data_IF_873254502089
#
_entry.id   IF_873254502089
#
_cell.length_a   1.000
_cell.length_b   1.000
_cell.length_c   1.000
_cell.angle_alpha   90.00
_cell.angle_beta   90.00
_cell.angle_gamma   90.00
#
_symmetry.space_group_name_H-M   'P 1'
#
loop_
_entity.id
_entity.type
_entity.pdbx_description
1 polymer ?
#
# COMPACT_ATOMS: atom_id res chain seq x y z
N UNK A 1 -4.12 -17.85 -3.82
CA UNK A 1 -3.75 -16.93 -1.68
C UNK A 1 -3.81 -17.94 -0.91
N UNK A 2 -2.33 -17.66 -0.43
CA UNK A 2 -1.47 -18.64 0.97
C UNK A 2 -1.12 -18.11 1.92
N UNK A 3 -2.03 -18.53 2.82
CA UNK A 3 -1.71 -17.85 4.25
C UNK A 3 -0.89 -19.13 4.90
N UNK A 4 0.51 -17.87 5.42
CA UNK A 4 0.67 -17.98 6.55
C UNK A 4 1.13 -17.44 7.76
N UNK A 5 1.26 -18.30 9.08
CA UNK A 5 1.98 -17.75 10.14
C UNK A 5 3.15 -17.56 10.63
N UNK A 6 3.73 -16.73 11.14
CA UNK A 6 4.84 -16.47 11.76
C UNK A 6 4.55 -17.09 12.98
N UNK A 7 5.84 -17.85 13.17
CA UNK A 7 5.86 -18.43 14.72
C UNK A 7 7.74 -18.20 15.52
N UNK A 8 7.77 -16.94 16.13
CA UNK A 8 8.84 -16.67 16.34
C UNK A 8 9.16 -17.75 17.57
N UNK A 9 10.25 -18.58 17.21
CA UNK A 9 10.69 -19.55 18.25
C UNK A 9 11.74 -19.24 18.84
N UNK A 10 12.51 -18.75 19.19
CA UNK A 10 14.05 -17.90 19.07
C UNK A 10 14.18 -16.30 19.61
N UNK A 11 14.94 -15.87 20.35
CA UNK A 11 15.16 -14.31 20.28
C UNK A 11 16.36 -14.07 19.02
N UNK A 12 16.81 -15.25 18.46
CA UNK A 12 18.24 -14.96 17.64
C UNK A 12 17.54 -14.37 16.27
N UNK A 13 17.36 -13.26 16.13
CA UNK A 13 17.09 -12.49 15.06
C UNK A 13 18.25 -12.56 14.12
N UNK A 14 19.46 -13.38 14.08
CA UNK A 14 20.29 -12.16 13.42
C UNK A 14 21.96 -12.92 12.73
N UNK A 15 21.87 -12.92 11.52
CA UNK A 15 23.04 -12.81 10.72
C UNK A 15 23.54 -14.36 10.61
N UNK A 16 24.66 -14.60 9.66
CA UNK A 16 24.79 -15.50 9.32
C UNK A 16 25.73 -16.26 10.12
N UNK A 17 24.60 -16.85 10.67
CA UNK A 17 25.15 -18.28 11.89
C UNK A 17 24.01 -18.94 11.86
N UNK A 18 24.42 -20.25 11.45
CA UNK A 18 23.79 -21.65 11.41
C UNK A 18 22.98 -21.29 12.45
N UNK A 19 22.05 -21.26 12.99
CA UNK A 19 21.10 -21.41 14.20
C UNK A 19 20.34 -23.13 13.83
N UNK A 20 20.27 -23.83 14.31
CA UNK A 20 19.93 -25.32 14.18
C UNK A 20 18.12 -25.07 13.75
N UNK A 21 17.97 -23.69 14.71
CA UNK A 21 16.20 -23.57 15.28
C UNK A 21 16.06 -22.64 13.66
N UNK A 22 15.73 -23.04 12.70
CA UNK A 22 15.38 -21.70 11.37
C UNK A 22 13.71 -21.23 12.13
N UNK A 23 13.75 -20.11 12.02
CA UNK A 23 12.34 -19.21 11.53
C UNK A 23 11.48 -19.95 10.79
N UNK A 24 10.58 -20.73 11.12
CA UNK A 24 9.67 -21.61 10.15
C UNK A 24 8.62 -20.75 9.57
N UNK A 25 8.20 -20.32 8.71
CA UNK A 25 7.22 -19.92 8.04
C UNK A 25 6.04 -20.95 8.22
N UNK A 26 4.88 -21.56 8.37
CA UNK A 26 4.23 -22.75 7.92
C UNK A 26 3.06 -22.23 7.10
N UNK A 27 2.72 -22.74 5.90
CA UNK A 27 1.30 -22.20 5.30
C UNK A 27 -0.29 -23.13 5.71
N UNK A 28 -1.14 -22.32 6.80
CA UNK A 28 -1.61 -23.02 7.36
C UNK A 28 -2.97 -23.26 6.65
N UNK A 29 -3.27 -22.14 5.38
CA UNK A 29 -4.43 -22.27 4.75
C UNK A 29 -4.12 -22.08 2.78
N UNK A 30 -4.86 -22.86 2.08
CA UNK A 30 -4.44 -22.15 0.56
C UNK A 30 -5.97 -22.37 -0.14
N UNK A 31 -6.29 -21.09 -0.54
CA UNK A 31 -7.05 -21.37 -1.33
C UNK A 31 -6.86 -20.47 -2.50
N UNK A 32 -8.26 -21.30 -3.39
CA UNK A 32 -8.19 -21.61 -5.04
C UNK A 32 -8.35 -20.20 -5.40
N UNK A 33 -7.78 -19.04 -6.36
CA UNK A 33 -7.83 -18.18 -6.73
C UNK A 33 -7.92 -17.95 -8.52
N UNK A 34 -8.32 -17.43 -8.84
CA UNK A 34 -8.63 -16.99 -10.56
C UNK A 34 -7.22 -16.94 -11.48
N UNK A 35 -6.68 -16.61 -10.97
CA UNK A 35 -5.54 -15.93 -11.45
C UNK A 35 -4.40 -15.52 -10.53
N UNK A 36 -3.52 -14.44 -11.20
CA UNK A 36 -2.51 -13.66 -9.95
C UNK A 36 -3.07 -13.04 -9.25
N UNK A 37 -2.83 -12.54 -8.05
CA UNK A 37 -2.87 -11.54 -7.18
C UNK A 37 -1.92 -10.81 -7.46
N UNK A 38 -2.32 -9.33 -7.87
CA UNK A 38 -1.51 -8.03 -7.93
C UNK A 38 -1.57 -7.46 -5.91
N UNK A 39 -2.71 -7.50 -5.69
CA UNK A 39 -2.29 -6.75 -4.21
C UNK A 39 -3.82 -8.08 -3.54
N UNK A 40 -2.96 -8.30 -1.88
CA UNK A 40 -3.86 -8.59 -1.26
C UNK A 40 -4.17 -7.69 0.15
N UNK A 41 -5.32 -7.61 0.42
CA UNK A 41 -5.41 -6.85 2.24
C UNK A 41 -6.62 -7.56 2.82
N UNK A 42 -6.24 -7.60 3.83
CA UNK A 42 -7.37 -8.22 5.21
C UNK A 42 -8.11 -6.66 5.69
N UNK A 43 -9.45 -7.08 6.26
CA UNK A 43 -10.34 -6.19 6.56
C UNK A 43 -9.87 -5.66 7.84
N UNK A 44 -9.78 -4.46 8.60
CA UNK A 44 -8.80 -4.42 9.65
C UNK A 44 -10.00 -4.37 10.56
N UNK A 45 -11.33 -4.39 10.69
CA UNK A 45 -12.30 -5.23 11.64
C UNK A 45 -12.88 -6.61 11.56
N UNK A 46 -12.08 -7.37 10.47
CA UNK A 46 -12.28 -8.87 10.42
C UNK A 46 -11.60 -9.10 9.70
N UNK A 47 -10.14 -9.36 10.41
CA UNK A 47 -9.05 -10.25 9.65
C UNK A 47 -9.60 -11.25 8.93
N UNK A 48 -10.07 -12.32 8.94
CA UNK A 48 -11.13 -13.47 8.57
C UNK A 48 -11.25 -12.90 6.71
N UNK A 49 -11.69 -11.39 6.79
CA UNK A 49 -12.25 -11.19 5.31
C UNK A 49 -10.73 -10.55 4.61
N UNK A 50 -10.75 -11.21 3.35
CA UNK A 50 -9.63 -10.59 2.32
C UNK A 50 -9.99 -10.07 1.07
N UNK A 51 -9.56 -9.15 0.87
CA UNK A 51 -10.32 -8.29 -0.55
C UNK A 51 -8.33 -8.88 -1.53
N UNK A 52 -8.38 -9.38 -2.89
CA UNK A 52 -7.54 -9.40 -3.46
C UNK A 52 -7.98 -9.14 -4.98
N UNK A 53 -6.83 -8.02 -5.57
CA UNK A 53 -6.99 -7.54 -6.74
C UNK A 53 -6.15 -8.61 -7.71
N UNK A 54 -6.97 -8.48 -9.16
CA UNK A 54 -6.04 -9.97 -9.99
C UNK A 54 -6.30 -8.92 -11.35
N UNK A 55 -4.91 -9.73 -12.20
CA UNK A 55 -5.03 -8.96 -13.66
C UNK A 55 -6.57 -9.08 -14.77
N UNK A 56 -7.39 -10.00 -14.38
CA UNK A 56 -8.63 -9.83 -14.79
C UNK A 56 -9.68 -8.77 -14.62
N UNK A 57 -9.19 -8.02 -13.94
CA UNK A 57 -9.93 -6.42 -13.39
C UNK A 57 -11.02 -6.68 -12.62
N UNK A 58 -10.53 -7.34 -12.00
CA UNK A 58 -11.53 -7.70 -10.60
C UNK A 58 -11.04 -7.69 -9.22
N UNK A 59 -11.58 -7.62 -8.20
CA UNK A 59 -11.42 -7.43 -6.91
C UNK A 59 -12.19 -8.02 -6.07
N UNK A 60 -11.66 -9.43 -5.71
CA UNK A 60 -12.34 -10.67 -5.46
C UNK A 60 -12.52 -10.67 -4.17
N UNK A 61 -13.21 -10.80 -2.99
CA UNK A 61 -13.64 -10.81 -1.34
C UNK A 61 -13.37 -12.27 -0.77
N UNK A 62 -12.89 -12.56 0.26
CA UNK A 62 -12.64 -13.72 0.39
C UNK A 62 -12.98 -14.02 1.71
N UNK A 63 -14.30 -15.11 2.65
CA UNK A 63 -13.88 -14.77 3.87
C UNK A 63 -13.64 -16.50 3.98
N UNK A 64 -12.06 -16.23 4.81
CA UNK A 64 -11.03 -17.28 5.18
C UNK A 64 -11.82 -18.17 5.82
N UNK A 65 -12.98 -18.52 6.38
CA UNK A 65 -13.26 -19.24 7.79
C UNK A 65 -14.74 -19.92 6.96
N UNK A 66 -14.85 -19.26 5.45
CA UNK A 66 -15.75 -21.11 4.76
C UNK A 66 -14.75 -21.38 3.75
N UNK A 67 -13.66 -21.49 3.68
CA UNK A 67 -12.55 -22.47 3.18
C UNK A 67 -12.00 -23.26 3.62
N UNK A 68 -11.90 -24.52 3.15
CA UNK A 68 -11.15 -25.36 3.95
C UNK A 68 -9.78 -24.83 4.12
N UNK A 69 -8.92 -25.60 4.81
CA UNK A 69 -7.32 -25.38 5.10
C UNK A 69 -6.41 -26.01 3.71
N UNK A 70 -7.01 -27.07 2.84
CA UNK A 70 -6.25 -27.23 2.30
C UNK A 70 -7.43 -27.86 0.83
N UNK A 71 -7.76 -27.03 -0.17
CA UNK A 71 -8.26 -27.15 -1.60
C UNK A 71 -9.10 -28.31 -1.58
N UNK A 72 -10.11 -28.67 -2.15
CA UNK A 72 -10.94 -29.84 -2.12
C UNK A 72 -11.18 -30.09 -3.55
N UNK A 73 -10.91 -28.89 -4.62
CA UNK A 73 -11.19 -28.63 -6.19
C UNK A 73 -10.24 -27.46 -6.48
N UNK A 74 -10.03 -26.95 -7.95
CA UNK A 74 -9.81 -26.16 -8.54
C UNK A 74 -10.09 -25.08 -8.93
N UNK A 75 -11.64 -25.38 -8.26
CA UNK A 75 -12.69 -23.97 -8.53
C UNK A 75 -12.36 -22.83 -7.49
N UNK A 76 -12.35 -21.67 -8.06
CA UNK A 76 -12.14 -20.56 -7.67
C UNK A 76 -13.73 -20.13 -6.52
N UNK A 77 -13.78 -20.01 -5.56
CA UNK A 77 -15.18 -19.74 -5.11
C UNK A 77 -15.32 -18.56 -3.71
N UNK A 78 -15.16 -17.64 -4.61
CA UNK A 78 -15.76 -15.95 -3.57
C UNK A 78 -16.10 -15.60 -3.18
N UNK A 79 -16.81 -14.69 -2.10
CA UNK A 79 -17.93 -14.99 -1.43
C UNK A 79 -18.41 -13.91 -2.12
N UNK A 80 -17.23 -12.17 -2.55
CA UNK A 80 -17.91 -11.71 -3.54
C UNK A 80 -16.86 -11.57 -4.90
N UNK A 81 -17.70 -10.39 -5.41
CA UNK A 81 -16.86 -10.26 -6.79
C UNK A 81 -17.15 -8.88 -7.40
N UNK A 82 -16.04 -8.00 -7.25
CA UNK A 82 -16.47 -7.02 -7.25
C UNK A 82 -15.80 -6.34 -9.23
N UNK A 83 -17.16 -6.00 -9.86
CA UNK A 83 -16.84 -5.86 -10.67
C UNK A 83 -17.31 -4.62 -11.28
N UNK A 84 -16.01 -3.29 -11.93
CA UNK A 84 -16.38 -2.31 -12.12
C UNK A 84 -14.45 -1.78 -12.81
N UNK A 85 -13.84 -1.96 -12.78
CA UNK A 85 -12.59 -1.93 -13.53
C UNK A 85 -12.04 -2.16 -14.66
N UNK A 86 -11.50 -1.64 -15.72
CA UNK A 86 -11.09 -2.11 -17.26
C UNK A 86 -10.04 -2.36 -17.24
N UNK A 87 -9.19 -2.15 -15.98
CA UNK A 87 -7.99 -2.39 -16.47
C UNK A 87 -7.06 -3.49 -15.26
N UNK A 88 -6.63 -3.80 -15.01
CA UNK A 88 -5.47 -4.30 -14.23
C UNK A 88 -5.18 -3.53 -12.85
N UNK A 89 -5.15 -4.01 -11.65
CA UNK A 89 -5.00 -2.85 -10.60
C UNK A 89 -4.03 -3.44 -9.40
N UNK A 90 -3.47 -2.49 -8.64
CA UNK A 90 -2.23 -2.39 -8.16
C UNK A 90 -3.09 -1.94 -6.52
N UNK A 91 -3.47 -0.94 -6.26
CA UNK A 91 -3.89 -0.23 -5.06
C UNK A 91 -5.29 -0.60 -4.51
N UNK A 92 -5.52 -1.15 -3.20
CA UNK A 92 -6.22 -1.90 -2.65
C UNK A 92 -6.25 -1.27 -1.46
N UNK A 93 -7.35 -1.10 -0.92
CA UNK A 93 -6.87 -0.32 0.93
C UNK A 93 -8.69 -0.48 1.31
N UNK A 94 -8.92 -1.59 2.69
CA UNK A 94 -10.03 -1.10 3.43
C UNK A 94 -10.00 -0.04 3.68
N UNK A 95 -11.38 0.39 4.40
CA UNK A 95 -11.68 1.54 5.49
C UNK A 95 -11.53 0.62 6.74
N UNK A 96 -10.31 1.66 7.22
CA UNK A 96 -10.32 1.16 8.55
C UNK A 96 -10.93 1.98 9.78
N UNK A 97 -11.90 2.86 9.22
CA UNK A 97 -12.85 3.40 10.28
C UNK A 97 -14.60 2.55 10.13
N UNK A 98 -14.31 2.03 8.59
CA UNK A 98 -16.35 2.08 8.18
C UNK A 98 -15.73 -0.06 7.65
N UNK A 99 -16.51 -0.52 8.39
CA UNK A 99 -16.73 -1.92 7.79
C UNK A 99 -17.40 -1.79 6.17
N UNK A 100 -16.49 -3.10 5.55
CA UNK A 100 -17.02 -3.97 4.50
C UNK A 100 -16.73 -2.55 3.32
N UNK A 101 -16.20 -1.22 3.51
CA UNK A 101 -15.71 -0.27 2.86
C UNK A 101 -14.30 -0.34 1.61
N UNK A 102 -14.28 -0.59 0.63
CA UNK A 102 -13.23 -0.65 0.04
C UNK A 102 -12.92 0.31 -0.91
N UNK A 103 -11.55 0.94 -0.92
CA UNK A 103 -10.77 1.61 -2.33
C UNK A 103 -10.12 0.48 -3.07
N UNK A 104 -10.09 1.07 -4.31
CA UNK A 104 -8.89 0.39 -5.77
C UNK A 104 -8.68 1.37 -6.82
N UNK A 105 -8.05 0.77 -6.86
CA UNK A 105 -6.94 1.79 -8.45
C UNK A 105 -6.77 0.50 -9.03
N UNK A 106 -6.73 1.33 -10.22
CA UNK A 106 -6.37 0.65 -11.64
C UNK A 106 -5.53 1.39 -12.78
N UNK A 107 -5.28 0.72 -14.10
CA UNK A 107 -5.19 1.17 -15.21
C UNK A 107 -5.69 1.73 -15.61
N UNK A 108 -6.64 1.28 -15.34
CA UNK A 108 -8.14 2.40 -16.15
C UNK A 108 -8.05 3.92 -15.76
N UNK A 109 -7.23 4.19 -14.56
CA UNK A 109 -6.81 5.82 -13.79
C UNK A 109 -8.44 6.15 -12.88
N UNK A 110 -8.86 4.82 -12.66
CA UNK A 110 -10.01 5.08 -11.92
C UNK A 110 -10.18 4.80 -10.75
N UNK A 111 -10.46 5.04 -9.53
CA UNK A 111 -10.34 5.08 -8.11
C UNK A 111 -12.24 4.51 -7.86
N UNK A 112 -12.25 3.10 -7.74
CA UNK A 112 -13.35 2.59 -6.74
C UNK A 112 -13.85 2.60 -5.62
N UNK A 113 -14.72 2.90 -5.50
CA UNK A 113 -15.58 3.01 -3.60
C UNK A 113 -15.91 1.77 -3.87
N UNK A 114 -16.13 0.89 -2.85
CA UNK A 114 -16.96 -0.15 -2.97
C UNK A 114 -17.48 0.04 -1.45
N UNK A 115 -18.83 -0.73 -1.22
CA UNK A 115 -19.50 -0.55 0.35
C UNK A 115 -20.52 -1.93 0.27
N UNK A 116 -19.55 -2.87 0.62
CA UNK A 116 -20.14 -4.34 0.57
C UNK A 116 -21.57 -4.20 1.43
N UNK A 117 -21.93 -4.15 2.71
CA UNK A 117 -22.74 -3.99 3.81
C UNK A 117 -23.95 -3.38 2.82
N UNK A 118 -23.69 -2.59 2.14
CA UNK A 118 -25.46 -1.96 0.97
C UNK A 118 -25.06 -2.70 0.23
N UNK A 119 -24.18 -2.93 -1.04
CA UNK A 119 -24.25 -3.13 -2.44
C UNK A 119 -24.42 -4.11 -2.77
N UNK A 120 -23.48 -5.49 -1.36
CA UNK A 120 -23.55 -6.98 -1.16
C UNK A 120 -24.77 -7.62 -1.60
N UNK A 121 -25.27 -8.29 -1.91
CA UNK A 121 -26.61 -9.31 -2.28
C UNK A 121 -25.74 -10.41 -2.54
N UNK A 122 -26.13 -11.08 -1.50
CA UNK A 122 -26.51 -12.58 -1.54
C UNK A 122 -26.68 -13.56 -2.65
N UNK A 123 -27.64 -12.74 -3.49
CA UNK A 123 -27.85 -13.89 -4.49
C UNK A 123 -27.31 -13.68 -5.43
N UNK A 124 -26.96 -12.16 -5.88
CA UNK A 124 -25.72 -12.09 -7.32
C UNK A 124 -23.80 -12.13 -6.82
N UNK A 125 -23.68 -12.52 -5.88
CA UNK A 125 -22.16 -12.26 -5.44
C UNK A 125 -21.36 -11.25 -6.52
N UNK A 126 -22.24 -10.05 -7.21
CA UNK A 126 -21.53 -9.32 -8.11
C UNK A 126 -22.26 -8.12 -7.58
N UNK A 127 -20.87 -7.17 -6.83
CA UNK A 127 -21.21 -5.50 -6.46
C UNK A 127 -20.81 -4.85 -7.68
N UNK A 128 -21.30 -3.78 -7.75
CA UNK A 128 -20.72 -2.91 -8.65
C UNK A 128 -20.52 -1.06 -7.80
N UNK A 129 -19.39 -0.62 -8.26
CA UNK A 129 -18.87 0.43 -7.60
C UNK A 129 -19.91 1.53 -6.83
N UNK A 130 -19.76 1.68 -5.53
CA UNK A 130 -20.37 2.62 -5.15
C UNK A 130 -20.12 3.88 -5.70
N UNK A 131 -19.10 4.53 -5.44
CA UNK A 131 -18.49 5.36 -6.03
C UNK A 131 -17.21 5.07 -7.23
N UNK A 132 -17.21 6.55 -8.50
CA UNK A 132 -16.37 6.27 -9.00
C UNK A 132 -15.28 7.54 -9.08
N UNK A 133 -14.21 7.66 -9.34
CA UNK A 133 -13.08 8.98 -9.21
C UNK A 133 -12.15 9.09 -10.18
N UNK A 134 -12.48 9.41 -11.51
CA UNK A 134 -11.83 9.42 -12.23
C UNK A 134 -10.96 10.74 -12.59
N UNK A 135 -9.91 11.39 -11.66
CA UNK A 135 -9.13 12.58 -12.32
C UNK A 135 -7.97 12.19 -12.42
N UNK A 136 -7.64 10.91 -12.10
CA UNK A 136 -6.14 10.75 -12.85
C UNK A 136 -5.99 10.97 -14.28
N UNK A 137 -4.60 10.83 -14.90
CA UNK A 137 -4.60 10.88 -16.29
C UNK A 137 -3.98 10.03 -17.32
N UNK A 138 -3.38 8.58 -15.89
CA UNK A 138 -2.51 7.60 -15.79
C UNK A 138 -3.11 6.64 -14.69
N UNK A 139 -2.14 5.53 -14.65
CA UNK A 139 -2.64 4.41 -13.89
C UNK A 139 -2.47 4.57 -12.44
N UNK A 140 -3.39 4.20 -11.58
CA UNK A 140 -3.39 4.46 -10.22
C UNK A 140 -2.83 3.24 -9.12
N UNK A 141 -1.65 3.57 -8.85
CA UNK A 141 -0.79 2.60 -8.45
C UNK A 141 -1.10 2.31 -6.94
N UNK A 142 -1.26 3.45 -6.18
CA UNK A 142 -1.80 3.59 -5.02
C UNK A 142 -2.63 4.03 -4.28
N UNK A 143 -3.61 3.69 -2.86
CA UNK A 143 -4.61 4.62 -2.37
C UNK A 143 -4.61 4.46 -0.74
N UNK A 144 -4.92 5.38 -0.10
CA UNK A 144 -4.65 4.89 1.43
C UNK A 144 -5.80 6.20 1.90
N UNK A 145 -6.32 5.65 2.90
CA UNK A 145 -7.52 5.89 4.16
C UNK A 145 -6.86 7.32 4.92
N UNK A 146 -7.04 8.30 4.98
CA UNK A 146 -6.23 9.43 5.89
C UNK A 146 -6.50 8.98 7.38
N UNK A 147 -5.57 8.88 8.23
CA UNK A 147 -5.69 7.99 9.64
C UNK A 147 -6.65 9.00 10.67
N UNK A 148 -5.95 10.62 10.20
CA UNK A 148 -7.20 11.61 11.17
C UNK A 148 -8.37 12.43 10.11
N UNK A 149 -8.13 12.29 9.60
CA UNK A 149 -9.54 13.15 8.72
C UNK A 149 -10.50 12.11 8.60
N UNK A 150 -10.65 10.49 9.14
CA UNK A 150 -11.82 9.46 8.72
C UNK A 150 -11.85 9.19 7.69
N UNK A 151 -12.97 8.14 7.64
CA UNK A 151 -13.93 7.72 6.79
C UNK A 151 -13.43 8.35 5.64
N UNK A 152 -14.08 9.47 5.34
CA UNK A 152 -14.26 10.39 4.36
C UNK A 152 -13.22 10.88 3.55
N UNK A 153 -11.99 10.81 4.13
CA UNK A 153 -10.85 11.45 3.22
C UNK A 153 -9.61 10.10 2.55
N UNK A 154 -9.31 10.22 1.63
CA UNK A 154 -8.28 9.53 1.35
C UNK A 154 -7.40 10.38 0.03
N UNK A 155 -6.00 9.34 -0.17
CA UNK A 155 -5.25 9.92 -1.23
C UNK A 155 -4.90 9.21 -1.99
N UNK A 156 -4.65 9.53 -3.55
CA UNK A 156 -4.41 8.70 -4.39
C UNK A 156 -3.36 8.86 -5.05
N UNK A 157 -1.97 7.54 -5.92
CA UNK A 157 -0.86 9.08 -6.08
C UNK A 157 -1.01 7.40 -7.87
N UNK A 158 -0.21 8.13 -8.70
CA UNK A 158 -0.51 7.89 -10.04
C UNK A 158 0.91 7.90 -10.80
N UNK A 159 0.37 7.37 -11.52
CA UNK A 159 1.27 7.29 -13.28
C UNK A 159 1.96 8.55 -13.40
N UNK A 160 0.43 9.68 -13.58
CA UNK A 160 0.31 10.74 -14.03
C UNK A 160 0.94 12.27 -13.22
N UNK A 161 2.24 11.53 -12.45
CA UNK A 161 2.80 12.39 -11.40
C UNK A 161 1.76 13.14 -10.36
N UNK A 162 0.62 13.04 -9.93
CA UNK A 162 -0.14 13.63 -9.21
C UNK A 162 -0.19 13.06 -7.71
N UNK A 163 -0.49 13.72 -6.87
CA UNK A 163 -0.99 13.08 -5.30
C UNK A 163 -2.14 13.64 -5.51
N UNK A 164 -3.55 12.82 -5.43
CA UNK A 164 -4.56 13.46 -5.20
C UNK A 164 -5.38 13.22 -3.83
N UNK A 165 -5.80 14.16 -3.36
CA UNK A 165 -6.64 14.14 -1.94
C UNK A 165 -8.46 13.97 -2.25
N UNK A 166 -9.18 12.90 -1.58
CA UNK A 166 -10.75 12.81 -2.44
C UNK A 166 -11.31 13.31 -0.86
N UNK A 167 -12.42 13.92 -0.80
CA UNK A 167 -13.18 14.38 0.50
C UNK A 167 -14.79 13.33 0.01
N UNK A 168 -15.11 12.44 0.75
CA UNK A 168 -16.38 12.21 0.56
C UNK A 168 -17.67 13.10 0.60
N UNK A 169 -17.33 13.80 1.44
CA UNK A 169 -18.41 14.64 2.34
C UNK A 169 -18.95 15.75 1.09
N UNK A 170 -18.10 16.16 0.08
CA UNK A 170 -17.92 16.67 -0.78
C UNK A 170 -18.58 16.38 -1.85
N UNK A 171 -19.30 16.90 -3.08
CA UNK A 171 -19.37 16.39 -4.75
C UNK A 171 -18.05 16.10 -5.18
N UNK A 172 -16.74 15.27 -4.47
CA UNK A 172 -15.80 15.27 -5.18
C UNK A 172 -15.41 13.91 -5.98
N UNK A 173 -16.59 13.95 -7.14
CA UNK A 173 -16.89 13.41 -8.23
C UNK A 173 -16.52 14.37 -9.20
N UNK A 174 -16.54 15.39 -9.21
CA UNK A 174 -16.12 16.57 -10.39
C UNK A 174 -14.97 17.14 -9.74
N UNK A 175 -14.07 17.34 -8.61
CA UNK A 175 -12.34 17.29 -8.27
C UNK A 175 -11.99 16.84 -7.49
N UNK A 176 -10.56 16.62 -7.52
CA UNK A 176 -10.14 16.81 -6.08
C UNK A 176 -10.37 17.50 -5.08
N UNK A 177 -10.28 17.27 -3.94
CA UNK A 177 -10.03 18.15 -2.77
C UNK A 177 -8.73 18.72 -2.48
N UNK A 178 -7.90 18.59 -2.70
CA UNK A 178 -6.39 18.99 -2.93
C UNK A 178 -5.67 18.38 -4.26
N UNK A 179 -4.99 19.02 -4.67
CA UNK A 179 -4.07 18.35 -5.86
C UNK A 179 -2.27 18.60 -5.38
N UNK A 180 -1.37 17.40 -5.84
CA UNK A 180 -0.09 18.12 -5.70
C UNK A 180 0.14 17.59 -7.57
N UNK A 181 0.56 18.53 -8.18
CA UNK A 181 0.79 18.11 -9.41
C UNK A 181 2.64 18.48 -9.69
N UNK A 182 2.77 17.25 -10.46
CA UNK A 182 4.15 17.04 -10.88
C UNK A 182 5.06 16.84 -9.08
N UNK A 183 4.60 16.12 -8.46
CA UNK A 183 5.66 15.46 -6.84
C UNK A 183 6.54 15.08 -7.16
N UNK A 184 6.74 14.40 -8.47
CA UNK A 184 7.84 13.37 -8.55
C UNK A 184 8.32 13.60 -9.83
N UNK A 185 9.76 13.73 -10.65
CA UNK A 185 9.75 13.67 -11.73
C UNK A 185 9.55 12.17 -12.74
N UNK A 186 9.12 11.06 -11.76
CA UNK A 186 8.42 9.85 -12.19
C UNK A 186 7.37 9.29 -11.96
N UNK A 187 6.70 7.97 -12.17
CA UNK A 187 5.80 7.28 -11.68
C UNK A 187 5.96 7.54 -10.22
N UNK A 188 4.66 7.71 -9.41
CA UNK A 188 4.05 7.34 -8.17
C UNK A 188 3.39 6.33 -7.96
N UNK A 189 4.38 5.61 -7.25
CA UNK A 189 4.23 3.58 -6.52
C UNK A 189 3.44 3.44 -5.47
N UNK A 190 3.47 4.56 -4.33
CA UNK A 190 3.19 4.37 -3.07
C UNK A 190 2.93 5.80 -2.13
N UNK A 191 2.30 5.83 -1.41
CA UNK A 191 1.82 6.94 -0.79
C UNK A 191 1.31 6.55 0.69
N UNK A 192 2.41 7.06 1.73
CA UNK A 192 2.01 6.43 3.57
C UNK A 192 1.48 7.89 3.90
N UNK A 193 0.58 8.15 4.51
CA UNK A 193 0.07 8.96 5.66
C UNK A 193 0.58 8.99 6.91
N UNK A 194 1.52 9.80 7.71
CA UNK A 194 2.13 9.70 8.73
C UNK A 194 0.61 9.64 9.90
N UNK A 195 1.32 8.55 10.68
CA UNK A 195 -0.09 8.17 11.68
C UNK A 195 -0.37 9.29 12.79
N UNK A 196 0.69 10.20 12.75
CA UNK A 196 0.17 10.92 14.44
C UNK A 196 0.41 12.69 13.72
N UNK A 197 0.92 13.00 12.71
CA UNK A 197 1.19 14.48 12.61
C UNK A 197 0.60 14.57 10.73
N UNK A 198 -1.12 15.10 11.07
CA UNK A 198 -2.03 14.76 10.13
C UNK A 198 -1.79 15.50 9.10
N UNK A 199 -0.78 16.48 8.90
CA UNK A 199 -0.56 16.88 7.49
C UNK A 199 0.74 16.37 6.91
N UNK A 200 1.36 15.58 7.44
CA UNK A 200 2.36 15.01 6.93
C UNK A 200 2.49 13.74 6.41
N UNK A 201 2.60 13.68 4.73
CA UNK A 201 2.94 11.99 4.08
C UNK A 201 4.32 11.89 3.42
N UNK A 202 4.01 10.49 2.96
CA UNK A 202 5.19 10.16 2.54
C UNK A 202 5.11 9.23 1.12
N UNK A 203 5.51 9.26 -0.07
CA UNK A 203 5.49 8.87 -1.20
C UNK A 203 6.80 8.34 -2.05
N UNK A 204 6.60 6.98 -2.02
CA UNK A 204 8.00 6.73 -2.92
C UNK A 204 7.53 6.77 -4.93
N UNK A 205 8.38 6.92 -5.35
CA UNK A 205 8.30 7.22 -6.49
C UNK A 205 9.63 6.45 -7.46
N UNK A 206 9.36 6.16 -8.99
CA UNK A 206 9.97 5.32 -9.82
C UNK A 206 11.30 6.10 -10.02
N UNK A 207 11.79 7.36 -9.66
CA UNK A 207 12.46 8.51 -9.42
C UNK A 207 13.39 7.92 -8.68
N UNK A 208 13.13 7.29 -7.77
CA UNK A 208 14.51 6.30 -7.06
C UNK A 208 13.89 7.51 -5.69
N UNK A 209 13.36 8.24 -5.40
CA UNK A 209 12.77 8.97 -4.17
C UNK A 209 12.21 9.21 -3.66
N UNK A 210 12.21 9.31 -2.41
CA UNK A 210 10.73 9.02 -0.79
C UNK A 210 10.80 10.68 -1.05
N UNK A 211 9.35 11.64 -1.32
CA UNK A 211 9.34 12.65 -1.35
C UNK A 211 8.37 12.62 -0.06
N UNK A 212 8.58 13.72 0.89
CA UNK A 212 7.93 14.29 2.39
C UNK A 212 7.28 15.31 2.11
N UNK A 213 5.87 15.63 2.04
CA UNK A 213 4.90 16.42 1.82
C UNK A 213 4.30 16.89 2.77
N UNK A 214 3.62 18.46 2.66
CA UNK A 214 3.09 18.79 3.97
C UNK A 214 1.50 19.02 3.03
N UNK A 215 0.15 18.58 3.78
CA UNK A 215 -0.83 18.59 3.06
C UNK A 215 -1.23 20.16 2.96
N UNK A 216 -0.63 20.84 3.73
CA UNK A 216 -0.79 22.76 3.72
C UNK A 216 -0.65 23.20 2.72
N UNK A 217 0.53 22.83 1.57
CA UNK A 217 1.09 23.50 0.73
C UNK A 217 1.32 22.48 -0.31
N UNK A 218 0.48 22.85 -1.33
CA UNK A 218 0.71 21.50 -2.82
C UNK A 218 1.09 22.13 -3.45
N UNK A 219 1.56 23.54 -3.73
CA UNK A 219 1.90 23.97 -4.56
C UNK A 219 3.58 24.21 -4.60
N UNK A 220 4.18 23.77 -3.69
CA UNK A 220 6.03 23.64 -3.04
C UNK A 220 6.53 22.82 -3.01
N UNK A 221 5.99 21.54 -3.69
CA UNK A 221 6.89 20.49 -3.84
C UNK A 221 6.98 19.61 -2.56
N UNK A 222 7.84 18.87 -2.56
CA UNK A 222 8.30 18.21 -1.05
C UNK A 222 8.88 18.92 -0.06
N UNK A 223 8.64 18.77 0.70
CA UNK A 223 9.49 19.82 2.23
C UNK A 223 10.93 19.15 2.65
N UNK A 224 10.82 17.65 1.87
CA UNK A 224 12.01 17.10 2.22
C UNK A 224 12.37 15.75 1.29
N UNK A 225 13.33 15.56 0.25
CA UNK A 225 13.39 14.51 -0.68
C UNK A 225 14.36 13.75 -0.08
N UNK A 226 14.14 11.82 0.59
CA UNK A 226 15.17 11.05 0.90
C UNK A 226 15.71 10.07 -0.31
N UNK A 227 17.08 10.76 -0.26
CA UNK A 227 18.04 9.93 -1.49
C UNK A 227 18.86 8.78 -1.09
N UNK A 228 18.79 7.69 -1.56
CA UNK A 228 19.76 6.44 -1.26
C UNK A 228 19.70 4.87 -1.90
N UNK A 229 18.17 4.86 -2.17
CA UNK A 229 17.53 3.37 -3.28
C UNK A 229 17.94 4.23 -4.44
N UNK A 230 18.47 2.96 -5.43
CA UNK A 230 19.21 3.22 -6.67
C UNK A 230 18.45 2.42 -8.07
N UNK A 231 16.88 2.03 -7.29
CA UNK A 231 15.94 1.77 -8.17
C UNK A 231 14.23 2.25 -7.90
N UNK A 232 13.25 1.99 -8.86
CA UNK A 232 12.13 2.85 -8.10
C UNK A 232 11.88 2.10 -6.96
N UNK A 233 10.82 2.80 -5.68
CA UNK A 233 10.36 2.34 -5.28
C UNK A 233 9.22 1.63 -5.32
N UNK A 234 9.07 0.79 -4.38
CA UNK A 234 7.69 -0.05 -4.82
C UNK A 234 7.08 0.26 -3.48
N UNK A 235 7.30 0.28 -2.10
CA UNK A 235 6.14 0.68 -0.87
C UNK A 235 7.39 1.31 0.13
N UNK A 236 6.47 2.42 0.47
CA UNK A 236 6.82 3.31 2.01
C UNK A 236 5.61 2.86 2.92
N UNK A 237 6.15 2.87 4.06
CA UNK A 237 5.04 2.74 5.43
C UNK A 237 6.27 3.88 6.27
N UNK A 238 5.17 4.29 7.35
CA UNK A 238 5.77 4.63 8.69
C UNK A 238 5.36 3.92 10.00
N UNK A 239 6.46 3.91 10.59
CA UNK A 239 6.69 3.10 12.09
C UNK A 239 5.29 3.40 12.80
N UNK A 240 4.42 2.30 13.14
CA UNK A 240 3.24 2.40 13.84
C UNK A 240 3.13 2.79 15.09
N UNK A 241 4.07 2.97 15.83
CA UNK A 241 4.04 3.73 17.15
C UNK A 241 5.12 5.03 17.11
N UNK A 242 6.53 4.62 16.72
CA UNK A 242 7.77 5.95 16.16
C UNK A 242 7.61 6.95 15.22
N UNK A 243 7.24 8.12 15.44
CA UNK A 243 6.69 8.70 14.49
C UNK A 243 8.09 9.66 13.85
N UNK A 244 9.22 8.70 13.99
CA UNK A 244 10.49 9.39 13.06
C UNK A 244 10.52 8.66 11.97
N UNK A 245 10.76 7.34 12.45
CA UNK A 245 10.63 6.11 11.35
C UNK A 245 9.95 5.92 10.27
N UNK A 246 10.79 6.16 8.98
CA UNK A 246 10.10 5.43 7.91
C UNK A 246 10.55 4.35 7.43
N UNK A 247 10.30 3.07 6.22
CA UNK A 247 10.35 2.14 5.98
C UNK A 247 10.34 2.05 4.94
N UNK A 248 11.27 2.18 3.41
CA UNK A 248 11.03 2.18 2.28
C UNK A 248 11.77 0.02 1.51
N UNK A 249 10.58 -0.07 0.78
CA UNK A 249 11.22 -1.10 -0.21
C UNK A 249 11.66 -0.43 -1.86
N UNK A 250 12.43 -1.51 -2.61
CA UNK A 250 12.80 -0.95 -3.97
C UNK A 250 12.85 -2.12 -4.97
N UNK A 251 12.88 -1.98 -5.92
CA UNK A 251 13.36 -2.74 -6.73
C UNK A 251 15.15 -3.44 -6.54
N UNK A 252 15.68 -2.01 -6.30
CA UNK A 252 17.41 -2.06 -6.13
C UNK A 252 17.41 -3.39 -4.96
N UNK A 253 16.76 -4.37 -4.57
CA UNK A 253 16.52 -5.11 -3.39
C UNK A 253 16.96 -5.24 -1.98
N UNK A 254 16.58 -3.65 -1.75
CA UNK A 254 16.72 -3.41 -0.57
C UNK A 254 15.71 -2.97 -0.18
N UNK A 255 15.62 -2.97 1.64
CA UNK A 255 14.18 -1.83 2.45
C UNK A 255 15.46 -1.23 2.96
N UNK A 256 15.29 0.18 3.34
CA UNK A 256 15.76 1.12 4.07
C UNK A 256 15.06 1.64 5.04
N UNK A 257 15.38 1.79 6.19
CA UNK A 257 15.01 2.56 7.33
C UNK A 257 15.46 3.83 7.76
N UNK A 258 14.53 4.93 7.65
CA UNK A 258 14.79 6.42 7.83
C UNK A 258 14.58 6.63 9.37
N UNK A 259 15.18 7.67 9.74
CA UNK A 259 15.13 8.66 10.88
C UNK A 259 14.68 9.78 10.30
N UNK A 260 13.60 10.38 9.91
CA UNK A 260 13.83 12.05 10.23
C UNK A 260 13.76 12.85 10.49
N UNK A 261 13.99 12.62 11.61
CA UNK A 261 14.45 13.41 12.97
C UNK A 261 15.65 13.80 12.53
N UNK A 262 16.83 13.06 11.63
CA UNK A 262 18.44 13.34 11.42
C UNK A 262 18.36 14.07 10.16
N UNK A 263 17.03 14.62 9.57
CA UNK A 263 16.94 14.83 8.22
C UNK A 263 17.82 16.62 8.39
N UNK A 264 19.30 17.13 7.73
CA UNK A 264 20.21 18.05 7.49
C UNK A 264 20.95 17.87 8.42
N UNK A 265 20.58 16.95 9.47
CA UNK A 265 21.97 17.01 10.55
C UNK A 265 23.30 16.88 10.23
N UNK A 266 24.49 17.25 10.42
CA UNK A 266 25.99 17.58 10.01
C UNK A 266 26.30 16.05 10.27
N UNK A 267 27.02 15.74 9.44
CA UNK A 267 27.80 14.29 9.20
C UNK A 267 29.23 14.76 9.41
N UNK A 268 30.39 13.65 10.55
CA UNK A 268 31.50 13.11 9.66
C UNK A 268 31.75 12.88 8.07
N UNK A 269 32.87 13.37 7.37
CA UNK A 269 33.03 12.70 6.13
C UNK A 269 33.22 10.99 6.15
N UNK A 270 33.72 10.45 7.12
CA UNK A 270 33.07 8.89 7.05
C UNK A 270 31.72 8.86 7.08
N UNK A 271 31.23 9.02 8.01
CA UNK A 271 29.55 8.41 8.36
C UNK A 271 29.09 9.42 6.99
N UNK A 272 29.75 10.57 6.25
CA UNK A 272 28.66 10.42 4.97
C UNK A 272 29.27 9.18 3.48
N UNK A 273 29.94 8.58 3.76
CA UNK A 273 30.44 7.78 2.74
C UNK A 273 29.54 6.50 2.80
N UNK A 274 28.41 6.02 3.88
CA UNK A 274 27.76 5.22 4.30
C UNK A 274 26.44 5.63 4.26
N UNK A 275 25.97 6.89 3.97
CA UNK A 275 24.93 7.38 2.70
C UNK A 275 24.36 8.77 4.14
N UNK A 276 23.23 9.07 3.54
CA UNK A 276 22.24 10.26 4.42
C UNK A 276 22.38 10.48 5.77
N UNK A 277 22.37 11.34 6.60
CA UNK A 277 22.23 10.96 8.36
C UNK A 277 20.45 10.75 8.72
N UNK A 278 19.95 10.82 7.96
CA UNK A 278 18.47 10.02 7.73
C UNK A 278 18.74 8.71 7.70
N UNK A 279 19.52 8.04 7.04
CA UNK A 279 19.51 6.63 6.54
C UNK A 279 20.06 5.67 8.36
N UNK A 280 19.11 5.15 9.01
CA UNK A 280 19.34 4.67 9.97
C UNK A 280 19.83 3.27 9.73
N UNK A 281 19.13 2.70 8.62
CA UNK A 281 19.54 1.17 8.53
C UNK A 281 19.33 0.89 7.21
N UNK A 282 19.95 0.08 6.58
CA UNK A 282 19.49 -0.53 5.11
C UNK A 282 20.19 -2.30 4.99
N UNK A 283 18.64 -2.64 4.67
CA UNK A 283 18.32 -4.55 5.06
C UNK A 283 19.17 -4.48 3.15
N UNK A 284 20.03 -5.65 2.71
CA UNK A 284 20.51 -5.67 1.47
C UNK A 284 20.17 -7.41 1.40
N UNK A 285 19.83 -7.92 2.42
CA UNK A 285 19.52 -9.49 2.13
C UNK A 285 18.53 -9.92 1.04
N UNK A 286 18.03 -9.46 0.35
CA UNK A 286 17.01 -9.40 -0.63
C UNK A 286 17.69 -10.15 -1.84
N UNK A 287 17.55 -11.28 -2.57
CA UNK A 287 17.75 -11.90 -3.73
C UNK A 287 17.31 -11.65 -5.34
N UNK A 288 16.26 -10.98 -5.02
CA UNK A 288 15.04 -10.66 -5.96
C UNK A 288 14.50 -9.35 -5.46
N UNK A 289 14.11 -8.25 -6.59
CA UNK A 289 13.30 -6.89 -5.76
C UNK A 289 11.95 -7.32 -5.14
N UNK A 290 12.05 -6.37 -4.14
CA UNK A 290 10.86 -6.06 -3.42
C UNK A 290 9.68 -5.64 -3.55
N UNK A 291 8.81 -6.65 -3.69
CA UNK A 291 7.38 -5.77 -4.84
C UNK A 291 6.71 -5.39 -3.24
N UNK A 292 6.41 -5.62 -1.98
CA UNK A 292 5.32 -5.16 -1.42
C UNK A 292 5.73 -5.11 -0.24
#
# INVERSE_FOLDING_TARGET
MTLAEYNPTTEDLGGHGASKEQIKFSVVQKIVHPGEVNKARYQPQNPNIIATFSPDHKVYVWDRTKHSSVPNDDIAKPQATLSGHTGEGFALEWNPFVEGQLLSGGEDKIVNLWDLPRDFSLDTKVVQPHRQFSHHSATVNDVQYHPAYGKNFFGSVSDDLSIQFMDLRTNSESKPAVIFKNAHSDAINTLAFHPTMDKLLATGSADQTIGLFDLRFPDKGPIHTLEGHRDQITKVDWHPSDSAILCSSSDDRRTIFWDISKTGSEQSPEDAEDGPPEMLFMHGGHTNRVSD
#
